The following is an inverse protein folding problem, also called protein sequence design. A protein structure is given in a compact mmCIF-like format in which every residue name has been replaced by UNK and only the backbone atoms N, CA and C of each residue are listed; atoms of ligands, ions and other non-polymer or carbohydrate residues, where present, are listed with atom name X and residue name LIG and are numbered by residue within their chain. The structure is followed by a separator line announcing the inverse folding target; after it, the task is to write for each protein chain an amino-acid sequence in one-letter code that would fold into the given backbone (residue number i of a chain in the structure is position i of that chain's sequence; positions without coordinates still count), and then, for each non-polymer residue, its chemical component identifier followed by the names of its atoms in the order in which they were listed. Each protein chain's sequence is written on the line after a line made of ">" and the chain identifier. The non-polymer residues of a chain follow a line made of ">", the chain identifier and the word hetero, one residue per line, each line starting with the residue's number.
data_IF_556281310710
#
_entry.id   IF_556281310710
#
_cell.length_a   1.000
_cell.length_b   1.000
_cell.length_c   1.000
_cell.angle_alpha   90.00
_cell.angle_beta   90.00
_cell.angle_gamma   90.00
#
_symmetry.space_group_name_H-M   'P 1'
#
loop_
_entity.id
_entity.type
_entity.pdbx_description
1 polymer ?
#
# COMPACT_ATOMS: atom_id res chain seq x y z
N UNK A 1 0.00 12.96 19.33
CA UNK A 1 1.30 13.42 18.82
C UNK A 1 1.40 15.06 18.51
N UNK A 2 2.42 15.71 18.87
CA UNK A 2 2.23 16.96 18.51
C UNK A 2 2.11 16.72 16.35
N UNK A 3 1.90 17.47 16.27
CA UNK A 3 1.74 17.85 14.58
C UNK A 3 2.88 19.00 14.61
N UNK A 4 4.09 18.39 13.75
CA UNK A 4 4.97 19.60 13.80
C UNK A 4 5.09 19.31 11.99
N UNK A 5 5.27 20.54 11.60
CA UNK A 5 5.73 21.20 10.08
C UNK A 5 7.29 20.28 10.25
N UNK A 6 7.73 19.37 9.21
CA UNK A 6 8.88 18.85 8.49
C UNK A 6 9.27 19.85 7.49
N UNK A 7 10.31 20.13 7.37
CA UNK A 7 11.27 21.14 6.69
C UNK A 7 12.22 20.76 6.18
N UNK A 8 13.31 20.95 6.92
CA UNK A 8 14.83 20.88 7.28
C UNK A 8 14.68 20.19 8.60
N UNK A 9 15.29 18.89 8.99
CA UNK A 9 15.83 18.41 10.18
C UNK A 9 16.91 18.27 10.19
N UNK A 10 17.68 18.36 11.05
CA UNK A 10 19.15 18.81 11.25
C UNK A 10 19.69 18.23 12.46
N UNK A 11 20.10 17.38 12.80
CA UNK A 11 19.98 16.62 14.32
C UNK A 11 21.21 15.30 14.38
N UNK A 12 21.71 15.00 15.24
CA UNK A 12 22.93 13.90 15.79
C UNK A 12 21.60 12.87 15.32
N UNK A 13 22.67 11.44 15.83
CA UNK A 13 21.85 10.15 15.32
C UNK A 13 21.82 9.43 16.32
N UNK A 14 21.02 8.39 16.15
CA UNK A 14 21.21 6.94 17.24
C UNK A 14 21.42 6.19 16.30
N UNK A 15 22.79 5.54 16.70
CA UNK A 15 22.96 4.35 15.32
C UNK A 15 22.50 2.71 16.10
N UNK A 16 21.59 2.33 15.68
CA UNK A 16 21.03 1.08 15.71
C UNK A 16 20.78 -0.06 14.91
N UNK A 17 22.34 -0.40 14.78
CA UNK A 17 22.52 -1.36 13.89
C UNK A 17 21.94 -2.64 14.12
N UNK A 18 20.65 -3.07 13.71
CA UNK A 18 20.25 -3.83 14.05
C UNK A 18 19.23 -4.38 12.46
N UNK A 19 19.77 -5.04 11.82
CA UNK A 19 19.42 -6.05 10.47
C UNK A 19 18.35 -6.46 10.82
N UNK A 20 16.77 -6.74 10.26
CA UNK A 20 15.56 -7.38 10.08
C UNK A 20 15.15 -6.75 11.92
N UNK A 21 15.48 -5.70 12.13
CA UNK A 21 14.48 -4.91 13.51
C UNK A 21 13.25 -4.93 13.27
N UNK A 22 12.46 -6.24 13.84
CA UNK A 22 11.44 -6.29 13.58
C UNK A 22 10.74 -5.23 14.95
N UNK A 23 9.10 -5.52 14.52
CA UNK A 23 8.28 -4.65 15.29
C UNK A 23 8.34 -5.57 16.91
N UNK A 24 8.28 -6.52 17.06
CA UNK A 24 8.73 -7.14 18.55
C UNK A 24 9.89 -6.33 19.34
N UNK A 25 10.99 -6.59 18.67
CA UNK A 25 11.96 -5.18 18.84
C UNK A 25 11.79 -4.07 19.31
N UNK A 26 11.14 -3.13 18.47
CA UNK A 26 10.72 -2.27 18.44
C UNK A 26 9.67 -1.80 19.55
N UNK A 27 8.51 -2.86 19.63
CA UNK A 27 7.64 -2.58 21.15
C UNK A 27 7.36 -3.82 21.20
N UNK A 28 7.69 -4.38 22.91
CA UNK A 28 7.37 -5.77 23.47
C UNK A 28 6.03 -5.94 23.12
N UNK A 29 5.09 -7.30 22.77
CA UNK A 29 4.20 -7.27 22.91
C UNK A 29 3.28 -7.03 24.14
N UNK A 30 3.59 -7.27 24.74
CA UNK A 30 2.94 -6.65 26.77
C UNK A 30 2.05 -5.35 26.17
N UNK A 31 3.20 -4.44 25.53
CA UNK A 31 2.81 -2.98 25.44
C UNK A 31 1.16 -2.76 24.45
N UNK A 32 0.89 -3.81 23.17
CA UNK A 32 -0.34 -3.52 22.99
C UNK A 32 -1.26 -4.13 23.10
N UNK A 33 -1.79 -4.59 24.21
CA UNK A 33 -2.61 -4.77 24.74
C UNK A 33 -3.44 -3.39 25.97
N UNK A 34 -2.61 -2.34 25.63
CA UNK A 34 -2.71 -1.32 26.53
C UNK A 34 -4.16 -0.39 25.36
N UNK A 35 -4.96 0.25 26.09
CA UNK A 35 -5.98 1.10 25.95
C UNK A 35 -5.55 2.49 25.75
N UNK A 36 -4.29 3.05 26.33
CA UNK A 36 -3.89 4.53 26.31
C UNK A 36 -3.37 4.88 25.09
N UNK A 37 -3.80 5.72 24.66
CA UNK A 37 -2.75 6.67 23.52
C UNK A 37 -2.23 7.61 23.78
N UNK A 38 -1.58 7.80 25.20
CA UNK A 38 -0.41 8.60 25.88
C UNK A 38 0.95 8.33 24.93
N UNK A 39 1.67 9.40 24.18
CA UNK A 39 3.14 9.14 23.51
C UNK A 39 3.71 9.47 24.23
N UNK A 40 3.47 9.35 25.78
CA UNK A 40 5.02 8.98 26.31
C UNK A 40 4.90 7.82 26.87
N UNK A 41 4.07 6.98 27.01
CA UNK A 41 3.62 5.64 27.89
C UNK A 41 4.15 4.39 26.50
N UNK A 42 4.37 5.06 25.12
CA UNK A 42 4.87 4.08 23.51
C UNK A 42 6.06 4.57 23.37
N UNK A 43 6.32 5.74 23.98
CA UNK A 43 7.82 6.43 23.92
C UNK A 43 8.57 5.39 25.03
N UNK A 44 8.54 5.04 26.35
CA UNK A 44 8.83 4.84 27.16
C UNK A 44 8.78 3.08 26.86
N UNK A 45 7.90 2.45 26.08
CA UNK A 45 8.09 1.28 25.54
C UNK A 45 9.06 1.12 24.16
N UNK A 46 9.51 2.05 23.97
CA UNK A 46 10.37 1.59 22.49
C UNK A 46 11.41 1.39 23.36
N UNK A 47 11.99 -0.05 22.56
CA UNK A 47 13.11 -0.90 22.40
C UNK A 47 13.43 -1.57 24.11
N UNK A 48 12.10 -1.80 24.97
CA UNK A 48 12.42 -2.06 26.30
C UNK A 48 12.98 -3.04 26.35
N UNK A 49 13.01 -4.44 25.83
CA UNK A 49 13.67 -5.32 25.91
C UNK A 49 15.17 -5.49 25.70
N UNK A 50 15.53 -4.10 24.95
CA UNK A 50 16.86 -4.37 24.67
C UNK A 50 17.50 -2.94 25.35
N UNK A 51 16.73 -1.99 25.97
CA UNK A 51 17.06 -0.70 26.83
C UNK A 51 17.49 -1.75 28.38
N UNK A 52 15.99 -2.19 29.08
CA UNK A 52 16.33 -3.02 30.24
C UNK A 52 16.39 -4.32 30.05
N UNK A 53 17.03 -5.24 31.47
CA UNK A 53 16.76 -6.40 31.97
C UNK A 53 15.20 -6.35 32.39
N UNK A 54 15.01 -7.78 33.02
CA UNK A 54 13.98 -8.68 33.35
C UNK A 54 14.30 -7.47 34.56
N UNK A 55 14.94 -7.28 35.42
CA UNK A 55 15.09 -6.49 37.07
C UNK A 55 14.64 -5.05 36.41
N UNK A 56 14.63 -4.06 35.04
CA UNK A 56 14.31 -2.80 34.97
C UNK A 56 15.43 -1.79 35.25
N UNK A 57 16.79 -2.64 34.84
CA UNK A 57 17.89 -1.56 34.94
C UNK A 57 18.23 -1.81 33.62
N UNK A 58 18.93 -0.70 33.39
CA UNK A 58 19.76 -0.43 32.11
C UNK A 58 20.63 -1.25 31.98
N UNK A 59 20.54 -1.87 30.30
CA UNK A 59 21.84 -2.74 29.31
C UNK A 59 22.87 -1.46 29.22
N UNK A 60 24.24 -1.78 29.84
CA UNK A 60 25.16 -0.58 29.54
C UNK A 60 25.59 -1.10 28.15
N UNK A 61 25.28 -1.71 27.28
CA UNK A 61 26.07 -2.55 26.06
C UNK A 61 25.32 -1.73 25.00
N UNK A 62 23.99 -1.69 25.13
CA UNK A 62 22.89 -1.11 24.33
C UNK A 62 22.88 0.30 23.83
N UNK A 63 23.28 0.57 22.95
CA UNK A 63 23.07 2.18 22.16
C UNK A 63 22.53 2.27 22.54
N UNK A 64 21.22 3.10 23.21
CA UNK A 64 20.44 3.88 23.12
C UNK A 64 20.74 4.40 25.11
N UNK A 65 21.69 3.20 25.61
CA UNK A 65 21.92 3.28 27.16
C UNK A 65 23.41 4.28 26.90
N UNK A 66 24.15 4.01 26.14
CA UNK A 66 25.30 4.94 26.40
C UNK A 66 25.53 5.98 26.37
N UNK A 67 26.52 7.15 27.37
CA UNK A 67 26.07 8.07 27.81
C UNK A 67 25.93 9.05 26.09
N UNK A 68 26.87 8.91 25.04
CA UNK A 68 26.92 10.00 24.14
C UNK A 68 25.49 9.86 23.17
N UNK A 69 24.31 8.71 23.61
CA UNK A 69 23.13 8.21 23.09
C UNK A 69 21.75 8.54 23.64
N UNK A 70 22.10 8.29 25.07
CA UNK A 70 21.35 8.33 26.19
C UNK A 70 20.00 9.45 26.51
N UNK A 71 20.43 10.34 25.95
CA UNK A 71 19.73 11.62 26.19
C UNK A 71 18.59 11.54 24.94
N UNK A 72 17.48 11.69 25.78
CA UNK A 72 16.09 11.99 24.92
C UNK A 72 16.05 12.64 23.88
N UNK A 73 15.50 12.21 22.59
CA UNK A 73 15.29 13.31 21.46
C UNK A 73 14.67 14.52 21.59
N UNK A 74 15.69 15.09 20.94
CA UNK A 74 14.50 16.76 21.29
C UNK A 74 15.24 17.75 19.73
N UNK A 75 15.09 18.78 19.71
CA UNK A 75 15.05 19.41 18.43
C UNK A 75 16.88 19.59 18.07
N UNK A 76 17.39 18.88 17.29
CA UNK A 76 18.61 18.89 17.05
C UNK A 76 19.42 17.95 17.17
N UNK A 77 18.93 16.89 18.55
CA UNK A 77 19.62 15.90 18.87
C UNK A 77 18.55 15.06 18.70
N UNK A 78 19.42 13.98 18.53
CA UNK A 78 18.74 12.59 18.55
C UNK A 78 17.62 12.55 18.22
N UNK A 79 16.93 13.26 16.98
CA UNK A 79 15.68 13.23 16.29
C UNK A 79 15.66 12.15 15.12
N UNK A 80 16.86 11.55 14.95
CA UNK A 80 17.39 10.76 13.63
C UNK A 80 17.97 9.31 14.33
N UNK A 81 17.11 8.39 13.72
CA UNK A 81 17.58 7.13 13.76
C UNK A 81 17.87 6.76 12.44
N UNK A 82 19.81 5.78 12.84
CA UNK A 82 20.08 4.94 11.75
C UNK A 82 19.86 3.68 12.22
N UNK A 83 19.07 2.73 11.08
CA UNK A 83 18.80 1.66 11.73
C UNK A 83 19.26 0.66 11.08
N UNK A 84 19.41 -0.36 10.91
CA UNK A 84 19.99 -1.83 10.26
C UNK A 84 19.21 -2.06 8.99
N UNK A 85 19.53 -2.98 7.95
CA UNK A 85 18.48 -3.01 6.84
C UNK A 85 17.33 -3.59 7.24
N UNK A 86 15.87 -3.84 6.50
CA UNK A 86 14.61 -4.36 6.56
C UNK A 86 14.26 -3.84 8.03
N UNK A 87 14.43 -2.84 8.26
CA UNK A 87 13.56 -2.09 9.40
C UNK A 87 12.02 -1.95 9.39
N UNK A 88 11.36 -2.12 10.77
CA UNK A 88 10.31 -2.80 11.09
C UNK A 88 9.82 -4.12 10.00
N UNK A 89 10.46 -4.98 9.90
CA UNK A 89 9.94 -6.07 9.96
C UNK A 89 9.08 -7.06 10.51
N UNK A 90 8.68 -8.49 10.51
CA UNK A 90 7.22 -9.37 10.97
C UNK A 90 6.58 -8.44 11.07
N UNK A 91 5.73 -8.20 11.88
CA UNK A 91 4.22 -8.30 12.43
C UNK A 91 3.62 -6.70 11.85
N UNK A 92 2.22 -6.55 11.25
CA UNK A 92 2.02 -5.51 10.78
C UNK A 92 1.21 -4.70 12.09
N UNK A 93 2.24 -3.88 13.04
CA UNK A 93 2.30 -2.94 14.07
C UNK A 93 2.06 -1.77 14.39
N UNK A 94 1.09 -1.03 14.15
CA UNK A 94 1.09 0.82 14.06
C UNK A 94 1.46 0.97 15.66
N UNK A 95 1.27 0.21 16.61
CA UNK A 95 2.04 0.78 17.97
C UNK A 95 3.63 0.96 18.14
N UNK A 96 4.15 0.37 16.65
CA UNK A 96 6.06 0.04 16.38
C UNK A 96 6.03 1.42 15.95
N UNK A 97 5.07 2.00 15.42
CA UNK A 97 5.88 3.43 15.20
C UNK A 97 5.01 4.29 15.93
N UNK A 98 4.09 4.47 16.65
CA UNK A 98 3.50 4.82 17.71
C UNK A 98 4.91 5.35 18.97
N UNK A 99 5.70 4.23 19.25
CA UNK A 99 6.83 4.03 20.11
C UNK A 99 7.91 4.85 19.47
N UNK A 100 8.10 4.82 18.07
CA UNK A 100 9.21 5.83 17.41
C UNK A 100 8.91 7.24 17.68
N UNK A 101 7.85 7.40 17.45
CA UNK A 101 7.22 9.19 17.79
C UNK A 101 7.15 9.37 18.79
N UNK A 102 6.37 8.61 19.80
CA UNK A 102 6.24 8.96 21.02
C UNK A 102 7.93 8.78 22.04
N UNK A 103 8.80 8.53 21.42
CA UNK A 103 10.17 8.66 21.88
C UNK A 103 10.72 9.71 21.60
N UNK A 104 10.05 10.49 20.49
CA UNK A 104 10.72 11.65 20.06
C UNK A 104 11.35 11.72 18.40
N UNK A 105 11.56 10.54 18.32
CA UNK A 105 12.24 10.44 16.89
C UNK A 105 11.21 11.18 15.55
N UNK A 106 12.22 11.53 14.55
CA UNK A 106 11.08 12.26 13.79
C UNK A 106 11.65 11.95 12.56
N UNK A 107 12.77 10.89 12.63
CA UNK A 107 13.33 10.80 11.32
C UNK A 107 14.01 9.26 11.25
N UNK A 108 13.74 7.86 10.52
CA UNK A 108 14.50 6.59 10.73
C UNK A 108 14.80 6.35 9.26
N UNK A 109 16.48 6.05 9.03
CA UNK A 109 16.93 5.98 7.92
C UNK A 109 17.48 4.82 7.55
N UNK A 110 17.80 3.83 7.03
CA UNK A 110 17.62 2.57 6.31
C UNK A 110 18.17 2.32 5.17
N UNK A 111 18.66 1.04 4.18
CA UNK A 111 18.55 0.89 3.27
C UNK A 111 17.54 0.09 3.12
N UNK A 112 16.33 -0.37 3.82
CA UNK A 112 15.09 -0.59 3.27
C UNK A 112 14.28 -0.97 4.53
N UNK A 113 12.92 -0.98 4.32
CA UNK A 113 11.89 -1.14 5.12
C UNK A 113 10.77 -2.17 4.85
N UNK A 114 10.49 -2.87 6.07
CA UNK A 114 9.02 -3.84 5.77
C UNK A 114 8.19 -2.30 5.27
N UNK A 115 7.37 -2.83 4.15
CA UNK A 115 6.57 -2.05 3.67
C UNK A 115 5.00 -1.03 4.61
N UNK A 116 4.61 -2.29 5.45
CA UNK A 116 3.37 -1.68 6.45
C UNK A 116 3.95 -1.03 7.37
N UNK A 117 5.20 -1.14 7.89
CA UNK A 117 6.09 -0.61 9.07
C UNK A 117 6.47 0.65 8.14
N UNK A 118 6.83 1.23 7.06
CA UNK A 118 7.27 2.59 6.31
C UNK A 118 5.70 3.47 6.39
N UNK A 119 4.62 3.05 5.72
CA UNK A 119 3.82 3.65 5.79
C UNK A 119 3.28 4.04 7.19
N UNK A 120 2.45 3.35 8.19
CA UNK A 120 3.15 3.17 9.83
C UNK A 120 3.39 4.51 10.31
N UNK A 121 4.71 4.75 10.10
CA UNK A 121 5.67 5.73 10.18
C UNK A 121 5.40 7.45 9.88
N UNK A 122 5.23 7.02 8.28
CA UNK A 122 4.22 7.90 7.89
C UNK A 122 2.94 8.99 8.00
N UNK A 123 1.96 7.94 9.01
CA UNK A 123 0.94 7.81 9.23
C UNK A 123 1.08 8.55 11.18
N UNK A 124 2.51 8.35 11.49
CA UNK A 124 2.84 9.16 12.98
C UNK A 124 3.62 10.34 13.21
N UNK A 125 3.71 10.68 11.78
CA UNK A 125 4.76 12.00 11.19
C UNK A 125 6.26 11.59 11.60
N UNK A 126 6.06 10.17 11.71
CA UNK A 126 8.00 9.92 11.46
C UNK A 126 8.22 9.57 9.90
N UNK A 127 9.78 10.39 9.26
CA UNK A 127 10.11 10.29 7.78
C UNK A 127 10.90 9.37 8.01
N UNK A 128 10.25 7.93 6.87
CA UNK A 128 11.31 6.62 6.76
C UNK A 128 11.93 7.20 5.15
N UNK A 129 13.49 7.48 5.54
CA UNK A 129 14.62 7.72 4.63
C UNK A 129 15.26 6.27 3.92
N UNK A 130 15.08 6.04 3.19
CA UNK A 130 15.64 5.10 1.78
C UNK A 130 16.76 5.05 1.49
N UNK A 131 18.13 5.10 1.47
CA UNK A 131 19.48 5.30 1.43
C UNK A 131 19.78 4.06 0.91
N UNK A 132 21.26 4.26 -0.32
CA UNK A 132 22.16 2.82 -0.27
C UNK A 132 22.70 2.33 0.76
N UNK A 133 23.23 1.13 0.78
CA UNK A 133 23.94 0.32 1.62
C UNK A 133 24.90 1.01 1.65
N UNK A 134 25.61 1.37 1.04
CA UNK A 134 26.78 2.56 0.94
C UNK A 134 27.25 3.59 1.93
N UNK A 135 25.60 4.39 1.95
CA UNK A 135 25.33 5.87 2.35
C UNK A 135 25.21 5.48 3.61
N UNK A 136 24.19 4.06 3.98
CA UNK A 136 24.01 3.82 5.16
C UNK A 136 24.94 3.33 6.27
N UNK A 137 26.45 2.48 5.66
CA UNK A 137 27.96 2.32 6.49
C UNK A 137 28.05 3.41 6.79
N UNK A 138 28.71 4.69 5.52
CA UNK A 138 28.97 5.37 5.42
C UNK A 138 28.25 6.20 6.70
N UNK A 139 27.02 6.47 7.12
CA UNK A 139 26.75 7.32 8.12
C UNK A 139 27.08 6.52 10.02
N UNK A 140 27.02 5.18 9.86
CA UNK A 140 27.42 4.37 10.83
C UNK A 140 29.21 4.23 11.41
N UNK A 141 29.90 4.32 10.64
CA UNK A 141 31.10 4.88 10.45
C UNK A 141 31.57 5.86 10.88
N UNK A 142 30.94 6.82 10.46
CA UNK A 142 30.79 8.94 10.96
C UNK A 142 30.45 9.03 11.89
N UNK A 143 29.30 8.42 12.42
CA UNK A 143 29.01 8.35 14.10
C UNK A 143 30.25 7.42 14.61
N UNK A 144 30.29 6.50 14.76
CA UNK A 144 31.31 5.67 15.47
C UNK A 144 32.82 6.26 15.74
N UNK A 145 32.90 7.00 14.37
CA UNK A 145 34.33 8.31 14.92
C UNK A 145 34.07 9.59 15.46
N UNK A 146 32.76 9.43 15.73
CA UNK A 146 32.33 10.82 16.35
C UNK A 146 30.51 10.46 16.64
N UNK A 147 30.18 10.64 17.90
CA UNK A 147 28.83 10.62 18.14
C UNK A 147 28.08 11.46 17.93
N UNK A 148 28.86 12.61 17.87
CA UNK A 148 28.23 14.06 17.53
C UNK A 148 27.84 14.39 16.01
N UNK A 149 27.87 13.43 15.02
CA UNK A 149 28.00 13.54 13.89
C UNK A 149 26.36 14.01 13.33
N UNK A 150 26.38 15.35 13.10
CA UNK A 150 25.04 15.48 12.38
C UNK A 150 24.41 15.14 11.07
N UNK A 151 23.11 14.77 10.89
CA UNK A 151 22.75 14.52 9.24
C UNK A 151 22.00 15.46 9.24
N UNK A 152 21.77 15.87 7.97
CA UNK A 152 20.78 16.82 7.76
C UNK A 152 20.19 16.34 6.83
N UNK A 153 18.63 16.18 6.91
CA UNK A 153 17.07 15.91 5.91
C UNK A 153 16.43 17.21 5.39
N UNK A 154 16.54 16.72 4.05
CA UNK A 154 15.82 17.98 3.62
C UNK A 154 14.52 18.03 2.77
N UNK A 155 13.84 17.59 3.32
CA UNK A 155 12.52 17.36 2.86
C UNK A 155 11.70 17.80 1.24
N UNK A 156 11.97 19.44 0.90
CA UNK A 156 11.76 19.85 0.10
C UNK A 156 12.40 19.58 -0.51
N UNK A 157 13.70 19.40 -0.71
CA UNK A 157 14.87 18.45 -1.94
C UNK A 157 14.55 17.16 -2.19
N UNK A 158 14.07 16.56 -1.00
CA UNK A 158 14.51 14.92 -0.74
C UNK A 158 15.66 14.67 -0.84
N UNK A 159 16.32 15.08 0.10
CA UNK A 159 18.16 14.93 0.41
C UNK A 159 18.54 14.49 1.66
N UNK A 160 19.47 13.76 1.79
CA UNK A 160 20.17 13.61 2.84
C UNK A 160 21.44 13.62 2.66
N UNK A 161 21.91 14.26 3.91
CA UNK A 161 23.28 14.58 3.64
C UNK A 161 24.16 14.42 5.14
N UNK A 162 25.10 13.77 4.95
CA UNK A 162 25.91 13.60 6.11
C UNK A 162 26.95 14.76 6.24
N UNK A 163 26.96 15.45 7.59
CA UNK A 163 27.45 17.18 7.56
C UNK A 163 28.83 16.68 7.83
N UNK A 164 29.26 15.62 8.50
CA UNK A 164 31.13 14.80 8.29
C UNK A 164 31.84 15.10 7.53
N UNK A 165 30.94 13.97 6.14
CA UNK A 165 31.38 14.03 4.88
C UNK A 165 31.17 14.48 3.85
N UNK A 166 30.05 15.95 4.29
CA UNK A 166 29.76 16.21 2.92
C UNK A 166 28.72 15.20 1.50
N UNK A 167 28.86 14.34 1.62
CA UNK A 167 28.05 12.93 0.79
C UNK A 167 26.58 13.24 0.78
N UNK A 168 26.16 13.34 0.34
CA UNK A 168 24.09 13.57 -0.13
C UNK A 168 23.80 12.48 -1.01
N UNK A 169 22.81 12.04 -0.65
CA UNK A 169 22.02 11.04 -1.46
C UNK A 169 20.39 11.58 -1.57
N UNK A 170 19.61 11.66 -2.72
CA UNK A 170 18.44 11.48 -2.99
C UNK A 170 17.44 10.18 -1.91
N UNK A 171 16.21 10.89 -1.29
CA UNK A 171 15.71 9.54 -1.28
C UNK A 171 14.13 9.98 -1.93
N UNK A 172 13.13 8.64 -2.34
CA UNK A 172 11.88 9.23 -2.66
C UNK A 172 10.81 9.29 -1.45
N UNK A 173 9.87 9.87 -1.67
CA UNK A 173 8.78 10.36 -1.01
C UNK A 173 7.14 10.42 -2.02
N UNK A 174 6.68 9.59 -1.21
CA UNK A 174 5.20 10.18 -1.95
C UNK A 174 4.67 11.31 -2.45
N UNK A 175 4.32 12.25 -3.11
CA UNK A 175 4.03 13.43 -2.66
C UNK A 175 3.05 13.94 -2.37
N UNK A 176 2.19 13.45 -2.03
CA UNK A 176 1.12 13.31 -0.89
C UNK A 176 1.49 13.23 0.56
N UNK A 177 2.37 12.55 0.79
CA UNK A 177 2.71 12.20 2.54
C UNK A 177 3.70 12.97 2.58
N UNK A 178 4.73 13.63 1.38
CA UNK A 178 5.22 14.55 1.54
C UNK A 178 4.47 16.24 2.05
N UNK A 179 3.34 16.42 1.07
CA UNK A 179 2.79 17.37 1.27
C UNK A 179 1.99 17.49 2.80
N UNK A 180 1.59 16.35 3.21
CA UNK A 180 1.20 16.26 4.46
C UNK A 180 2.19 16.55 5.83
N UNK A 181 3.26 16.25 5.74
CA UNK A 181 4.39 16.06 6.82
C UNK A 181 5.14 17.71 6.93
N UNK A 182 4.77 18.33 5.45
CA UNK A 182 5.35 19.60 5.16
C UNK A 182 4.17 21.01 5.61
N UNK A 183 2.90 20.09 5.66
CA UNK A 183 1.90 21.11 6.75
C UNK A 183 1.40 20.94 7.72
N UNK A 184 2.27 19.63 8.21
CA UNK A 184 1.63 18.98 9.66
C UNK A 184 -0.03 18.22 9.52
N UNK A 185 -0.45 17.94 8.14
CA UNK A 185 -1.72 17.47 8.32
C UNK A 185 -1.57 16.22 8.84
N UNK A 186 -2.82 15.37 8.99
CA UNK A 186 -3.46 13.84 8.67
C UNK A 186 -4.10 13.74 7.96
N UNK A 187 -4.35 12.65 7.33
CA UNK A 187 -5.44 12.65 6.51
C UNK A 187 -6.72 12.80 6.35
N UNK A 188 -7.38 13.50 7.15
CA UNK A 188 -8.00 14.01 7.61
C UNK A 188 -8.57 15.45 7.29
N UNK A 189 -7.34 16.55 7.86
CA UNK A 189 -6.92 17.52 7.72
C UNK A 189 -6.57 18.22 6.28
N UNK A 190 -5.86 17.71 5.65
CA UNK A 190 -5.59 17.03 3.94
C UNK A 190 -6.97 17.33 3.25
N UNK A 191 -7.73 16.15 3.58
CA UNK A 191 -9.61 16.36 3.51
C UNK A 191 -9.75 17.57 3.61
N UNK A 192 -10.19 18.15 4.82
CA UNK A 192 -10.57 19.13 5.07
C UNK A 192 -10.34 20.35 4.45
N UNK A 193 -9.31 20.36 3.80
CA UNK A 193 -8.11 21.62 3.70
C UNK A 193 -8.85 21.27 1.89
N UNK A 194 -9.25 20.85 1.07
CA UNK A 194 -9.44 20.50 0.21
C UNK A 194 -11.25 20.65 0.04
N UNK A 195 -12.13 20.71 0.76
CA UNK A 195 -13.36 21.06 0.79
C UNK A 195 -14.58 21.51 -0.38
N UNK A 196 -14.04 22.60 -0.14
CA UNK A 196 -14.06 23.47 -1.79
C UNK A 196 -13.96 22.91 -3.03
N UNK A 197 -13.02 22.07 -3.22
CA UNK A 197 -12.66 21.22 -4.78
C UNK A 197 -13.82 20.25 -4.76
N UNK A 198 -14.10 19.56 -2.93
CA UNK A 198 -14.97 18.62 -3.20
C UNK A 198 -16.34 19.20 -3.38
N UNK A 199 -16.87 19.98 -2.55
CA UNK A 199 -17.74 20.93 -3.41
C UNK A 199 -18.41 20.94 -4.68
N UNK A 200 -17.17 21.62 -5.66
CA UNK A 200 -17.22 21.91 -6.58
C UNK A 200 -17.38 20.81 -7.33
N UNK A 201 -16.76 19.43 -7.04
CA UNK A 201 -17.14 18.28 -7.85
C UNK A 201 -18.24 17.45 -7.68
N UNK A 202 -18.80 18.28 -6.36
CA UNK A 202 -20.11 17.33 -5.83
C UNK A 202 -21.47 18.38 -6.64
N UNK A 203 -20.90 19.58 -7.19
CA UNK A 203 -22.02 20.14 -8.04
C UNK A 203 -22.03 20.08 -8.76
N UNK A 204 -20.63 19.83 -9.75
CA UNK A 204 -20.49 19.39 -11.34
C UNK A 204 -21.37 18.15 -11.35
N UNK A 205 -21.41 16.87 -10.56
CA UNK A 205 -22.16 15.99 -10.55
C UNK A 205 -23.29 16.11 -10.73
N UNK A 206 -23.96 16.85 -9.36
CA UNK A 206 -25.24 17.18 -9.41
C UNK A 206 -25.96 17.70 -10.74
N UNK A 207 -25.35 18.60 -11.50
CA UNK A 207 -25.84 19.46 -12.81
C UNK A 207 -25.40 18.38 -14.45
N UNK A 208 -24.52 17.63 -14.21
CA UNK A 208 -24.88 16.29 -14.95
C UNK A 208 -26.32 15.63 -15.09
N UNK A 209 -26.65 14.55 -13.83
CA UNK A 209 -27.58 14.26 -13.40
C UNK A 209 -28.62 15.08 -13.41
N UNK A 210 -28.39 16.27 -13.30
CA UNK A 210 -30.10 17.15 -13.74
C UNK A 210 -30.30 17.41 -15.09
N UNK A 211 -29.33 17.24 -15.73
CA UNK A 211 -29.11 17.67 -17.23
C UNK A 211 -29.35 15.80 -17.94
N UNK A 212 -29.29 14.84 -17.33
CA UNK A 212 -29.42 13.62 -17.97
C UNK A 212 -31.01 13.55 -17.91
N UNK A 213 -31.23 13.69 -16.77
CA UNK A 213 -33.25 13.49 -16.43
C UNK A 213 -33.89 14.78 -17.50
N UNK A 214 -33.29 15.75 -17.48
CA UNK A 214 -33.83 16.41 -18.46
C UNK A 214 -34.17 15.63 -20.01
N UNK A 215 -33.25 14.91 -20.53
CA UNK A 215 -33.41 14.23 -21.80
C UNK A 215 -34.21 13.18 -21.88
N UNK A 216 -34.52 12.60 -21.11
CA UNK A 216 -35.75 11.54 -20.59
C UNK A 216 -36.91 11.94 -21.14
N UNK A 217 -37.77 13.08 -21.49
CA UNK A 217 -38.89 13.27 -21.49
C UNK A 217 -39.28 13.62 -23.11
N UNK A 218 -38.50 13.35 -24.22
CA UNK A 218 -39.03 13.31 -25.46
C UNK A 218 -38.33 12.09 -25.89
N UNK A 219 -39.14 11.25 -26.47
CA UNK A 219 -38.93 10.29 -27.36
C UNK A 219 -40.25 10.59 -28.31
N UNK A 220 -40.15 10.76 -29.73
CA UNK A 220 -41.07 10.44 -30.66
C UNK A 220 -40.30 9.05 -31.41
N UNK A 221 -41.17 8.16 -31.47
CA UNK A 221 -41.19 7.29 -32.20
C UNK A 221 -40.82 7.67 -33.89
N UNK A 222 -40.37 7.22 -34.24
CA UNK A 222 -40.12 6.74 -35.70
C UNK A 222 -38.81 5.79 -36.54
N UNK A 223 -39.13 5.28 -36.88
CA UNK A 223 -38.14 4.57 -38.28
C UNK A 223 -37.20 4.98 -39.38
N UNK A 224 -36.04 4.45 -39.27
CA UNK A 224 -35.93 3.48 -40.87
C UNK A 224 -34.27 4.55 -41.22
N UNK A 225 -33.53 3.67 -41.74
CA UNK A 225 -32.27 3.57 -42.75
C UNK A 225 -31.07 4.46 -42.73
N UNK A 226 -30.03 3.53 -42.67
CA UNK A 226 -28.17 3.77 -42.79
C UNK A 226 -28.88 4.18 -44.53
N UNK A 227 -27.26 4.42 -45.16
CA UNK A 227 -25.77 4.39 -44.87
C UNK A 227 -24.92 5.28 -44.33
N UNK A 228 -23.74 4.52 -44.46
CA UNK A 228 -22.47 4.80 -44.34
C UNK A 228 -21.99 5.34 -45.92
N UNK A 229 -21.05 5.81 -46.10
CA UNK A 229 -19.61 6.16 -45.34
C UNK A 229 -19.16 7.87 -46.33
N UNK A 230 -18.18 8.47 -45.51
CA UNK A 230 -16.97 9.25 -46.20
C UNK A 230 -16.46 10.24 -45.35
N UNK A 231 -14.85 10.13 -45.48
CA UNK A 231 -13.98 10.90 -45.45
C UNK A 231 -14.03 12.52 -46.13
N UNK A 232 -13.07 13.37 -44.52
CA UNK A 232 -12.15 14.05 -44.79
C UNK A 232 -12.25 15.39 -44.06
N UNK A 233 -10.72 15.24 -43.12
CA UNK A 233 -9.30 16.02 -43.22
C UNK A 233 -9.77 17.48 -42.93
N UNK A 234 -9.13 17.91 -41.95
CA UNK A 234 -8.16 18.94 -42.02
C UNK A 234 -8.77 20.27 -40.87
N UNK A 235 -8.44 20.70 -39.79
CA UNK A 235 -7.13 21.78 -39.78
C UNK A 235 -6.69 21.68 -38.30
N UNK A 236 -5.55 21.82 -37.66
CA UNK A 236 -5.03 22.09 -36.77
C UNK A 236 -5.16 23.61 -35.67
N UNK A 237 -5.25 23.33 -34.30
CA UNK A 237 -4.18 24.89 -33.86
C UNK A 237 -4.45 24.20 -32.69
N UNK A 238 -2.77 23.98 -32.53
CA UNK A 238 -2.16 24.20 -31.79
C UNK A 238 -2.21 24.47 -30.51
N UNK A 239 -2.44 24.10 -29.00
CA UNK A 239 -2.36 24.66 -27.65
C UNK A 239 -1.44 23.49 -26.95
N UNK A 240 0.14 23.65 -26.56
CA UNK A 240 0.74 22.85 -26.40
C UNK A 240 0.19 23.34 -24.35
N UNK A 241 -0.07 21.97 -23.63
CA UNK A 241 0.38 21.90 -22.42
C UNK A 241 0.55 20.54 -22.41
N UNK A 242 1.73 20.38 -22.34
CA UNK A 242 2.89 18.82 -21.54
C UNK A 242 2.46 18.63 -20.29
N UNK A 243 1.19 17.93 -20.28
CA UNK A 243 1.14 16.93 -19.12
C UNK A 243 1.66 15.70 -19.02
N UNK A 244 2.73 15.72 -18.14
CA UNK A 244 3.14 14.38 -18.43
C UNK A 244 2.91 13.03 -17.34
N UNK A 245 1.79 12.52 -18.06
CA UNK A 245 1.27 11.15 -17.62
C UNK A 245 2.11 10.44 -18.07
N UNK A 246 3.33 10.28 -17.00
CA UNK A 246 4.44 9.15 -16.55
C UNK A 246 3.21 8.11 -16.32
N UNK A 247 3.42 7.04 -17.93
CA UNK A 247 2.67 5.35 -17.40
C UNK A 247 3.36 5.06 -16.65
N UNK A 248 2.92 4.52 -15.73
CA UNK A 248 3.97 3.88 -14.49
C UNK A 248 3.52 2.10 -15.13
N UNK A 249 4.53 1.94 -15.55
CA UNK A 249 4.91 0.66 -16.47
C UNK A 249 4.72 -0.04 -15.08
N UNK A 250 4.04 -1.25 -15.36
CA UNK A 250 3.75 -2.23 -14.33
C UNK A 250 4.75 -3.10 -13.93
N UNK A 251 5.06 -3.55 -12.62
CA UNK A 251 6.77 -3.60 -12.42
C UNK A 251 6.95 -5.17 -12.88
N UNK A 252 5.77 -6.20 -12.76
CA UNK A 252 5.48 -7.34 -13.24
C UNK A 252 4.19 -7.29 -13.92
N UNK A 253 4.19 -7.89 -15.13
CA UNK A 253 3.26 -8.60 -16.11
C UNK A 253 2.25 -9.28 -15.75
N UNK A 254 0.88 -9.24 -15.15
CA UNK A 254 0.32 -10.37 -15.21
C UNK A 254 -0.09 -11.03 -16.10
N UNK A 255 -0.39 -12.92 -15.69
CA UNK A 255 -0.89 -13.61 -17.13
C UNK A 255 -2.07 -13.22 -17.68
N UNK A 256 -2.32 -13.64 -18.89
CA UNK A 256 -3.87 -13.02 -19.36
C UNK A 256 -4.14 -14.07 -20.38
N UNK A 257 -3.92 -14.92 -20.02
CA UNK A 257 -3.58 -16.80 -21.58
C UNK A 257 -4.49 -17.50 -20.93
N UNK A 258 -5.14 -17.28 -19.99
CA UNK A 258 -6.14 -18.15 -18.72
C UNK A 258 -7.58 -18.73 -19.60
N UNK A 259 -7.56 -19.96 -19.99
CA UNK A 259 -8.86 -20.42 -20.68
C UNK A 259 -9.48 -21.92 -20.19
N UNK A 260 -10.55 -22.08 -20.06
CA UNK A 260 -11.75 -23.07 -19.75
C UNK A 260 -11.41 -24.59 -19.91
N UNK A 261 -10.34 -24.48 -21.24
CA UNK A 261 -10.09 -25.70 -22.31
C UNK A 261 -8.95 -25.73 -20.86
N UNK A 262 -7.79 -24.85 -20.84
CA UNK A 262 -6.33 -25.57 -20.15
C UNK A 262 -7.31 -25.95 -18.27
N UNK A 263 -7.85 -25.40 -17.91
CA UNK A 263 -8.86 -25.76 -16.57
C UNK A 263 -9.33 -27.08 -16.48
N UNK A 264 -9.74 -27.78 -17.55
CA UNK A 264 -10.13 -28.79 -17.82
C UNK A 264 -9.44 -29.45 -17.86
N UNK A 265 -8.35 -29.58 -19.31
CA UNK A 265 -7.46 -30.61 -19.56
C UNK A 265 -6.39 -30.57 -18.71
N UNK A 266 -5.79 -29.82 -18.18
CA UNK A 266 -4.54 -30.02 -16.84
C UNK A 266 -4.99 -29.89 -15.39
N UNK A 267 -6.22 -29.66 -15.23
CA UNK A 267 -6.99 -30.37 -14.02
C UNK A 267 -7.19 -31.49 -13.59
N UNK A 268 -8.09 -32.63 -15.52
CA UNK A 268 -8.14 -33.79 -15.19
C UNK A 268 -6.69 -34.57 -14.85
N UNK A 269 -5.31 -34.15 -16.11
CA UNK A 269 -4.29 -35.17 -15.83
C UNK A 269 -3.42 -34.74 -14.35
N UNK A 270 -4.07 -34.01 -13.53
CA UNK A 270 -2.96 -33.11 -12.24
C UNK A 270 -4.14 -33.33 -11.21
N UNK A 271 -5.61 -34.47 -11.71
CA UNK A 271 -6.39 -34.92 -10.32
C UNK A 271 -6.73 -33.06 -9.51
N UNK A 272 -7.15 -31.99 -10.38
CA UNK A 272 -7.27 -31.05 -9.77
C UNK A 272 -6.11 -30.02 -9.35
N UNK A 273 -5.08 -30.32 -9.03
CA UNK A 273 -3.85 -29.65 -8.22
C UNK A 273 -3.58 -28.33 -9.70
N UNK A 274 -4.21 -28.31 -10.40
CA UNK A 274 -3.78 -27.67 -11.28
C UNK A 274 -4.82 -26.24 -10.89
N UNK A 275 -5.59 -26.55 -10.92
CA UNK A 275 -6.68 -25.87 -10.85
C UNK A 275 -6.64 -24.91 -9.58
N UNK A 276 -5.85 -25.65 -8.48
CA UNK A 276 -5.69 -25.12 -6.54
C UNK A 276 -4.31 -24.21 -7.20
N UNK A 277 -3.86 -24.42 -8.30
CA UNK A 277 -2.36 -23.66 -8.09
C UNK A 277 -3.12 -22.08 -9.02
N UNK A 278 -4.21 -22.54 -9.97
CA UNK A 278 -4.85 -21.39 -11.05
C UNK A 278 -5.40 -20.51 -10.20
N UNK A 279 -6.38 -21.07 -8.85
CA UNK A 279 -6.42 -19.99 -8.12
C UNK A 279 -5.94 -19.10 -7.41
N UNK A 280 -5.06 -19.74 -6.94
CA UNK A 280 -4.34 -19.61 -5.10
C UNK A 280 -3.46 -18.35 -6.11
N UNK A 281 -2.76 -18.81 -7.40
CA UNK A 281 -2.12 -16.87 -8.56
C UNK A 281 -3.06 -16.18 -8.64
N UNK A 282 -4.80 -16.49 -8.96
CA UNK A 282 -5.74 -15.34 -8.97
C UNK A 282 -5.83 -14.68 -7.60
N UNK A 283 -5.89 -15.41 -6.74
CA UNK A 283 -5.90 -14.56 -5.42
C UNK A 283 -4.93 -13.39 -4.77
N UNK A 284 -3.57 -14.08 -5.16
CA UNK A 284 -2.50 -12.91 -5.67
C UNK A 284 -2.52 -11.84 -6.16
N UNK A 285 -2.89 -11.89 -8.01
CA UNK A 285 -2.98 -11.20 -8.36
C UNK A 285 -4.19 -9.81 -8.36
N UNK A 286 -5.21 -10.59 -7.72
CA UNK A 286 -6.23 -9.47 -7.13
C UNK A 286 -5.57 -8.54 -6.00
N UNK A 287 -5.14 -9.17 -5.28
CA UNK A 287 -4.16 -8.25 -4.24
C UNK A 287 -2.97 -7.74 -4.76
N UNK A 288 -3.02 -7.98 -5.92
CA UNK A 288 -1.69 -6.69 -6.77
C UNK A 288 -2.77 -5.51 -7.44
N UNK A 289 -3.48 -5.75 -8.26
CA UNK A 289 -4.80 -4.99 -8.78
C UNK A 289 -5.38 -4.20 -8.33
N UNK A 290 -6.04 -4.82 -7.25
CA UNK A 290 -6.99 -3.90 -6.44
C UNK A 290 -6.84 -3.71 -4.82
N UNK A 291 -5.94 -4.24 -4.12
CA UNK A 291 -5.43 -4.06 -2.55
C UNK A 291 -5.01 -2.22 -2.74
N UNK A 292 -4.28 -1.87 -3.43
CA UNK A 292 -4.05 -0.13 -3.84
C UNK A 292 -5.21 0.54 -3.29
N UNK A 293 -6.51 0.06 -4.08
CA UNK A 293 -7.73 0.88 -4.00
C UNK A 293 -8.55 0.62 -2.89
N UNK A 294 -8.77 -0.77 -2.64
CA UNK A 294 -10.14 -0.89 -1.94
C UNK A 294 -9.24 -1.63 -0.15
N UNK A 295 -7.97 -1.26 0.06
CA UNK A 295 -7.79 -1.61 1.10
C UNK A 295 -8.05 -3.01 1.73
N UNK A 296 -8.05 -4.14 1.07
CA UNK A 296 -8.53 -5.48 1.25
C UNK A 296 -7.61 -6.37 0.79
N UNK A 297 -7.52 -7.59 1.76
CA UNK A 297 -6.67 -8.82 0.99
C UNK A 297 -7.81 -10.04 0.69
N UNK A 298 -7.72 -10.73 -0.14
CA UNK A 298 -8.23 -11.81 -0.46
C UNK A 298 -7.34 -12.69 -0.29
N UNK A 299 -8.06 -13.76 1.10
CA UNK A 299 -6.91 -14.76 1.37
C UNK A 299 -6.59 -15.84 0.43
N UNK A 300 -5.49 -16.63 0.84
CA UNK A 300 -5.11 -17.62 -0.68
C UNK A 300 -6.11 -18.21 -0.92
N UNK A 301 -6.53 -18.94 -1.99
CA UNK A 301 -7.02 -20.10 -2.86
C UNK A 301 -6.53 -21.41 -1.63
N UNK A 302 -5.62 -21.96 -1.32
CA UNK A 302 -4.78 -22.92 -1.20
C UNK A 302 -5.10 -23.35 0.33
N UNK A 303 -5.22 -22.18 1.38
CA UNK A 303 -5.63 -22.36 2.71
C UNK A 303 -7.20 -22.58 2.94
N UNK A 304 -7.62 -21.73 2.31
CA UNK A 304 -8.89 -22.15 1.92
C UNK A 304 -9.82 -23.22 1.20
N UNK A 305 -9.24 -24.03 0.36
CA UNK A 305 -9.37 -25.40 -0.52
C UNK A 305 -8.71 -26.44 0.71
N UNK A 306 -7.84 -26.25 1.36
CA UNK A 306 -6.93 -27.49 2.47
C UNK A 306 -7.56 -27.75 3.45
N UNK A 307 -7.59 -26.16 3.98
CA UNK A 307 -8.31 -26.12 5.39
C UNK A 307 -9.67 -25.76 5.81
N UNK A 308 -9.83 -24.52 5.14
CA UNK A 308 -11.23 -23.73 5.91
C UNK A 308 -12.23 -24.35 5.21
N UNK A 309 -12.12 -24.96 3.51
CA UNK A 309 -12.95 -25.79 3.07
C UNK A 309 -13.84 -26.82 4.05
N UNK A 310 -12.95 -27.62 4.53
CA UNK A 310 -12.82 -29.19 5.13
C UNK A 310 -13.67 -29.20 6.76
N UNK A 311 -12.99 -28.16 7.36
CA UNK A 311 -13.15 -27.63 8.60
C UNK A 311 -14.87 -27.22 8.50
N UNK A 312 -15.02 -26.43 7.65
CA UNK A 312 -16.57 -25.91 7.44
C UNK A 312 -17.47 -26.36 6.58
N UNK A 313 -17.12 -27.83 6.37
CA UNK A 313 -18.38 -28.53 5.39
C UNK A 313 -18.68 -28.06 4.15
N UNK A 314 -17.52 -27.45 3.19
CA UNK A 314 -17.44 -26.22 2.42
C UNK A 314 -17.85 -25.15 2.27
N UNK A 315 -18.79 -24.10 3.22
CA UNK A 315 -18.93 -23.03 3.24
C UNK A 315 -17.84 -22.14 3.17
N UNK A 316 -16.94 -22.29 3.49
CA UNK A 316 -15.44 -21.19 3.47
C UNK A 316 -15.38 -20.96 2.04
N UNK A 317 -15.66 -21.91 1.27
CA UNK A 317 -15.57 -21.88 -0.02
C UNK A 317 -16.49 -21.11 -1.24
N UNK A 318 -17.63 -21.26 -0.82
CA UNK A 318 -18.27 -20.46 -0.89
C UNK A 318 -18.59 -18.98 -0.75
N UNK A 319 -18.52 -18.99 0.43
CA UNK A 319 -17.99 -17.48 1.06
C UNK A 319 -17.34 -16.80 0.30
N UNK A 320 -15.83 -17.30 0.00
CA UNK A 320 -14.91 -16.69 -0.74
C UNK A 320 -15.00 -16.83 -1.69
N UNK A 321 -15.14 -17.46 -2.50
CA UNK A 321 -15.43 -17.24 -4.06
C UNK A 321 -16.10 -16.23 -4.38
N UNK A 322 -17.62 -16.24 -3.36
CA UNK A 322 -18.46 -14.77 -3.58
C UNK A 322 -17.88 -13.42 -3.35
N UNK A 323 -16.99 -13.61 -2.42
CA UNK A 323 -16.44 -12.45 -2.23
C UNK A 323 -14.96 -12.33 -3.09
N UNK A 324 -14.40 -12.91 -3.62
CA UNK A 324 -13.52 -12.86 -4.58
C UNK A 324 -13.85 -12.53 -6.04
N UNK A 325 -15.34 -12.98 -6.81
CA UNK A 325 -15.93 -12.16 -7.75
C UNK A 325 -16.61 -11.30 -7.60
N UNK A 326 -16.98 -11.07 -6.73
CA UNK A 326 -17.43 -9.52 -6.03
C UNK A 326 -16.25 -8.26 -6.21
N UNK A 327 -15.19 -8.84 -5.65
CA UNK A 327 -14.00 -7.94 -5.96
C UNK A 327 -13.45 -7.33 -7.15
N UNK A 328 -13.19 -8.79 -8.03
CA UNK A 328 -13.18 -8.43 -9.64
C UNK A 328 -14.31 -7.74 -10.21
N UNK A 329 -15.56 -7.96 -10.10
CA UNK A 329 -16.41 -6.92 -10.43
C UNK A 329 -16.08 -5.65 -10.08
N UNK A 330 -16.50 -5.45 -8.92
CA UNK A 330 -16.09 -3.56 -8.34
C UNK A 330 -14.51 -3.47 -9.12
N UNK A 331 -13.81 -3.94 -8.95
CA UNK A 331 -12.37 -3.65 -9.97
C UNK A 331 -12.56 -3.05 -11.49
N UNK A 332 -13.15 -4.13 -12.33
CA UNK A 332 -13.56 -4.07 -13.49
C UNK A 332 -14.44 -2.73 -13.44
N UNK A 333 -15.28 -2.51 -13.01
CA UNK A 333 -15.84 -1.75 -13.28
C UNK A 333 -15.71 -0.08 -12.58
N UNK A 334 -14.91 -0.06 -11.64
CA UNK A 334 -13.44 1.11 -11.51
C UNK A 334 -12.65 1.72 -12.18
N UNK A 335 -12.36 0.30 -13.11
CA UNK A 335 -11.65 0.48 -14.17
C UNK A 335 -11.85 0.80 -15.58
N UNK A 336 -13.28 0.65 -15.39
CA UNK A 336 -14.65 0.62 -16.91
C UNK A 336 -13.94 -0.08 -17.64
N UNK A 337 -13.36 -1.36 -17.50
CA UNK A 337 -12.97 -2.50 -18.53
C UNK A 337 -14.40 -2.56 -18.72
N UNK A 338 -14.50 -2.88 -20.40
CA UNK A 338 -15.66 -3.16 -20.93
C UNK A 338 -16.56 -4.54 -20.74
N UNK A 339 -16.26 -5.37 -19.75
CA UNK A 339 -16.90 -6.39 -18.83
C UNK A 339 -17.39 -6.45 -18.06
N UNK A 340 -18.66 -7.02 -17.66
CA UNK A 340 -19.29 -7.19 -16.74
C UNK A 340 -19.25 -8.67 -16.45
N UNK A 341 -18.87 -8.69 -15.00
CA UNK A 341 -18.63 -9.97 -13.94
C UNK A 341 -18.94 -9.34 -12.92
N UNK A 342 -19.20 -10.31 -11.96
CA UNK A 342 -19.43 -10.32 -10.52
C UNK A 342 -19.80 -11.60 -9.53
N UNK A 343 -20.54 -11.45 -8.29
CA UNK A 343 -20.54 -11.86 -7.53
C UNK A 343 -22.21 -13.02 -8.16
N UNK A 344 -23.01 -12.54 -8.53
CA UNK A 344 -23.84 -12.85 -9.41
C UNK A 344 -23.97 -13.92 -10.70
N UNK A 345 -23.06 -13.72 -11.35
CA UNK A 345 -22.66 -14.65 -11.99
C UNK A 345 -22.02 -16.46 -11.56
N UNK A 346 -21.23 -16.26 -9.68
CA UNK A 346 -20.61 -17.32 -9.37
C UNK A 346 -22.45 -17.62 -9.18
N UNK A 347 -23.51 -16.96 -8.34
CA UNK A 347 -24.79 -17.94 -7.59
C UNK A 347 -25.35 -18.37 -8.83
N UNK A 348 -25.79 -17.43 -10.31
CA UNK A 348 -26.30 -17.78 -11.20
C UNK A 348 -26.05 -18.91 -12.12
N UNK A 349 -24.42 -19.71 -12.29
CA UNK A 349 -23.77 -19.99 -13.34
C UNK A 349 -23.39 -20.88 -12.20
N UNK A 350 -22.35 -20.94 -11.07
CA UNK A 350 -21.75 -22.07 -10.71
C UNK A 350 -22.96 -22.61 -9.61
N UNK A 351 -23.82 -21.96 -8.90
CA UNK A 351 -24.68 -22.56 -7.87
C UNK A 351 -26.14 -23.39 -8.67
N UNK A 352 -26.91 -22.33 -9.21
CA UNK A 352 -28.22 -22.62 -10.40
C UNK A 352 -27.86 -23.77 -11.09
N UNK A 353 -26.96 -22.97 -11.98
CA UNK A 353 -26.40 -23.50 -13.22
C UNK A 353 -26.05 -25.29 -12.73
N UNK A 354 -25.36 -25.38 -12.07
CA UNK A 354 -24.79 -27.06 -11.89
C UNK A 354 -26.31 -28.21 -11.97
N UNK A 355 -27.37 -27.41 -11.77
CA UNK A 355 -28.44 -28.28 -11.96
C UNK A 355 -28.22 -28.64 -13.43
N UNK A 356 -27.91 -28.17 -14.12
CA UNK A 356 -27.98 -28.37 -15.98
C UNK A 356 -26.63 -28.88 -16.15
N UNK A 357 -25.68 -29.06 -15.11
CA UNK A 357 -24.36 -29.43 -15.17
C UNK A 357 -23.40 -28.36 -16.20
N UNK A 358 -23.74 -28.03 -17.48
CA UNK A 358 -22.96 -26.88 -18.14
C UNK A 358 -22.72 -25.81 -16.82
N UNK A 359 -23.55 -25.33 -16.01
CA UNK A 359 -23.05 -23.82 -15.43
C UNK A 359 -22.06 -23.76 -14.76
N UNK A 360 -21.17 -24.46 -14.24
CA UNK A 360 -20.18 -24.60 -13.76
C UNK A 360 -18.82 -24.20 -14.77
N UNK A 361 -18.98 -24.92 -15.70
CA UNK A 361 -18.16 -24.63 -17.50
C UNK A 361 -17.96 -22.77 -17.61
N UNK A 362 -19.33 -22.86 -17.83
CA UNK A 362 -19.61 -21.19 -17.76
C UNK A 362 -19.01 -20.21 -16.85
N UNK A 363 -19.80 -20.51 -15.81
CA UNK A 363 -19.32 -19.62 -14.75
C UNK A 363 -17.13 -20.09 -14.70
N UNK A 364 -16.88 -20.65 -15.03
CA UNK A 364 -15.14 -20.87 -14.92
C UNK A 364 -14.60 -20.10 -16.19
N UNK A 365 -15.33 -20.06 -17.23
CA UNK A 365 -14.92 -19.45 -18.98
C UNK A 365 -15.14 -18.07 -18.42
N UNK A 366 -16.52 -17.67 -18.03
CA UNK A 366 -16.56 -15.86 -17.27
C UNK A 366 -15.57 -15.27 -15.97
N UNK A 367 -15.40 -16.14 -15.31
CA UNK A 367 -14.14 -15.71 -14.40
C UNK A 367 -12.71 -15.80 -15.18
N UNK A 368 -12.31 -16.77 -15.64
CA UNK A 368 -11.06 -16.42 -16.59
C UNK A 368 -11.08 -15.43 -17.26
N UNK A 369 -12.31 -15.22 -18.12
CA UNK A 369 -12.35 -14.15 -18.73
C UNK A 369 -12.32 -12.82 -18.25
N UNK A 370 -12.68 -12.61 -17.33
CA UNK A 370 -12.85 -11.38 -16.54
C UNK A 370 -11.31 -11.48 -15.73
N UNK A 371 -10.66 -12.16 -15.39
CA UNK A 371 -9.79 -11.85 -15.13
C UNK A 371 -8.61 -11.51 -15.82
N UNK A 372 -7.99 -12.09 -17.27
CA UNK A 372 -7.73 -12.07 -18.70
C UNK A 372 -7.81 -10.31 -18.59
N UNK A 373 -8.83 -9.78 -18.62
CA UNK A 373 -9.21 -8.51 -19.26
C UNK A 373 -8.55 -7.69 -18.04
N UNK A 374 -8.88 -7.96 -16.93
CA UNK A 374 -8.51 -6.91 -15.43
C UNK A 374 -6.90 -7.01 -15.88
N UNK A 375 -6.26 -8.10 -15.65
CA UNK A 375 -4.92 -7.84 -16.30
C UNK A 375 -4.33 -7.84 -17.03
N UNK A 376 -4.91 -7.81 -18.45
CA UNK A 376 -4.91 -7.22 -19.47
C UNK A 376 -4.85 -5.24 -19.18
N UNK A 377 -5.48 -4.91 -18.67
CA UNK A 377 -5.74 -3.51 -18.42
C UNK A 377 -4.66 -2.43 -17.32
N UNK A 378 -4.55 -3.64 -16.63
CA UNK A 378 -3.33 -3.69 -15.34
C UNK A 378 -1.89 -3.66 -15.82
N UNK A 379 -1.78 -4.25 -16.96
CA UNK A 379 -0.54 -4.36 -17.71
C UNK A 379 -0.38 -3.32 -18.24
N UNK A 380 -1.41 -2.38 -19.23
CA UNK A 380 -1.22 -1.08 -20.00
C UNK A 380 -1.09 -0.11 -19.18
N UNK A 381 -1.94 0.43 -17.65
CA UNK A 381 -2.08 1.22 -17.09
C UNK A 381 -1.34 1.66 -15.35
N UNK A 382 -1.16 -0.03 -15.18
CA UNK A 382 -0.28 -0.01 -13.34
C UNK A 382 -1.93 -0.47 -12.57
#
# INVERSE_FOLDING_TARGET
>A
MAKEKFDIIQSTCIPIQIDNCNTDLIIPARYLASTTRDPQFFGDAFMHDLRFDAEGNPVADFVMNQPDFSEAPRKGVHEIIVGGQNWGSGSSREHAAWAIAGYGVRVVISSSFADIHRNNLLNCFVLPVIVSKEFQQELFDSIAANPQTEVKVDIPNQTVTNLATGHSEHFDINSYKKYCLMNAYDDIDFLLSNTEKIEAYEQQGKEVEAKEECTEVTKPSSESTLPAPATKENQEVAVNTADDQKTIKPFRKLPIDRGLTKMILFGIITLGIYNIIVMTKISREINIVASKHDGRTTTNALWIILLWSWLTGGIASIVWTHCICNRIGNELQRRQVPKTFGASDYWLWCILGSLIFIGPFVFIHKFMHAMNHLNADYNQKG
#
